data_IF_567271291982
#
_entry.id   IF_567271291982
#
_cell.length_a   1.000
_cell.length_b   1.000
_cell.length_c   1.000
_cell.angle_alpha   90.00
_cell.angle_beta   90.00
_cell.angle_gamma   90.00
#
_symmetry.space_group_name_H-M   'P 1'
#
loop_
_entity.id
_entity.type
_entity.pdbx_description
1 polymer ?
#
# COMPACT_ATOMS: atom_id res chain seq x y z
N UNK A 1 30.53 -26.96 6.23
CA UNK A 1 29.06 -27.02 6.62
C UNK A 1 28.30 -27.21 5.56
N UNK A 2 27.55 -28.20 5.05
CA UNK A 2 26.01 -28.38 4.29
C UNK A 2 25.39 -26.96 4.72
N UNK A 3 25.16 -26.57 3.44
CA UNK A 3 24.24 -24.87 3.38
C UNK A 3 22.86 -25.10 3.78
N UNK A 4 22.08 -25.33 5.04
CA UNK A 4 20.82 -25.30 5.09
C UNK A 4 19.73 -24.50 4.71
N UNK A 5 19.44 -24.99 3.48
CA UNK A 5 18.49 -24.14 2.92
C UNK A 5 16.97 -24.11 3.19
N UNK A 6 16.21 -23.22 4.09
CA UNK A 6 14.82 -23.35 4.54
C UNK A 6 13.80 -22.43 3.44
N UNK A 7 12.70 -22.84 3.06
CA UNK A 7 11.71 -21.94 1.93
C UNK A 7 10.71 -22.23 3.21
N UNK A 8 9.97 -20.75 2.69
CA UNK A 8 8.66 -20.55 3.14
C UNK A 8 7.95 -19.84 2.52
N UNK A 9 6.83 -20.01 2.03
CA UNK A 9 5.72 -19.64 1.21
C UNK A 9 4.70 -18.82 2.04
N UNK A 10 3.99 -17.29 1.61
CA UNK A 10 3.16 -16.53 2.40
C UNK A 10 2.34 -15.99 1.29
N UNK A 11 1.08 -15.85 1.42
CA UNK A 11 0.24 -15.56 0.98
C UNK A 11 -0.49 -14.01 2.04
N UNK A 12 -0.69 -12.75 1.18
CA UNK A 12 -1.28 -11.61 1.67
C UNK A 12 -2.49 -11.83 1.62
N UNK A 13 -3.48 -11.51 2.66
CA UNK A 13 -4.89 -11.54 2.68
C UNK A 13 -5.34 -10.56 3.37
N UNK A 14 -6.59 -10.24 3.47
CA UNK A 14 -7.29 -8.86 3.97
C UNK A 14 -7.92 -10.00 4.73
N UNK A 15 -8.10 -9.63 6.75
CA UNK A 15 -8.78 -10.29 7.40
C UNK A 15 -10.14 -8.93 7.62
N UNK A 16 -10.89 -9.32 8.27
CA UNK A 16 -12.15 -8.48 8.22
C UNK A 16 -12.00 -7.00 8.62
N UNK A 17 -10.60 -6.63 9.17
CA UNK A 17 -10.24 -5.63 10.15
C UNK A 17 -9.43 -4.53 9.05
N UNK A 18 -9.19 -5.27 7.34
CA UNK A 18 -8.07 -4.60 6.53
C UNK A 18 -6.62 -4.51 6.86
N UNK A 19 -6.48 -5.15 7.99
CA UNK A 19 -5.08 -5.49 8.10
C UNK A 19 -4.47 -6.65 7.29
N UNK A 20 -3.49 -6.27 6.72
CA UNK A 20 -2.84 -6.98 5.43
C UNK A 20 -2.07 -8.32 6.20
N UNK A 21 -2.02 -9.35 6.85
CA UNK A 21 -1.66 -10.01 7.23
C UNK A 21 -0.78 -11.35 5.96
N UNK A 22 -0.04 -11.82 6.02
CA UNK A 22 0.87 -12.60 5.47
C UNK A 22 0.72 -14.20 6.06
N UNK A 23 -0.15 -14.56 5.57
CA UNK A 23 -0.56 -16.18 5.99
C UNK A 23 0.90 -17.26 5.45
N UNK A 24 0.81 -17.97 6.47
CA UNK A 24 1.81 -19.06 6.17
C UNK A 24 1.36 -20.49 4.95
N UNK A 25 1.51 -19.95 4.13
CA UNK A 25 1.02 -21.16 3.51
C UNK A 25 1.80 -22.30 2.44
N UNK A 26 2.96 -22.32 3.31
CA UNK A 26 4.77 -23.25 3.04
C UNK A 26 3.91 -24.64 2.56
N UNK A 27 2.75 -25.22 3.43
CA UNK A 27 2.30 -26.96 3.36
C UNK A 27 1.52 -26.69 2.10
N UNK A 28 1.10 -25.77 1.17
CA UNK A 28 -0.01 -25.92 0.47
C UNK A 28 0.87 -25.47 -0.83
N UNK A 29 2.11 -25.53 -0.85
CA UNK A 29 3.13 -25.16 -1.97
C UNK A 29 2.64 -26.47 -3.20
N UNK A 30 2.30 -26.19 -4.33
CA UNK A 30 1.50 -27.57 -5.30
C UNK A 30 0.63 -28.64 -4.57
N UNK A 31 -0.22 -27.68 -3.48
CA UNK A 31 -1.50 -28.80 -3.22
C UNK A 31 -2.70 -27.63 -3.04
N UNK A 32 -3.82 -28.73 -3.02
CA UNK A 32 -5.08 -27.47 -2.48
C UNK A 32 -4.93 -26.81 -0.80
N UNK A 33 -5.36 -25.30 -1.30
CA UNK A 33 -5.42 -24.33 -0.06
C UNK A 33 -6.68 -25.02 0.58
N UNK A 34 -6.53 -24.93 1.80
CA UNK A 34 -7.59 -25.68 2.73
C UNK A 34 -8.91 -24.16 2.57
N UNK A 35 -8.89 -22.88 2.02
CA UNK A 35 -9.31 -22.10 2.35
C UNK A 35 -9.76 -21.23 0.87
N UNK A 36 -11.14 -21.75 0.11
CA UNK A 36 -12.05 -20.98 -0.52
C UNK A 36 -11.08 -19.57 -0.92
N UNK A 37 -10.59 -19.04 -2.16
CA UNK A 37 -10.68 -17.47 -2.84
C UNK A 37 -12.03 -17.50 -2.80
N UNK A 38 -12.98 -16.59 -2.62
CA UNK A 38 -13.54 -16.09 -3.06
C UNK A 38 -13.72 -15.05 -3.77
N UNK A 39 -14.59 -14.98 -5.38
CA UNK A 39 -13.52 -13.52 -5.84
C UNK A 39 -13.79 -12.54 -5.23
N UNK A 40 -14.79 -12.20 -3.75
CA UNK A 40 -14.23 -10.88 -2.70
C UNK A 40 -12.86 -11.00 -2.40
N UNK A 41 -12.91 -12.49 -1.50
CA UNK A 41 -11.16 -12.26 -0.63
C UNK A 41 -10.08 -12.35 -1.91
N UNK A 42 -9.71 -11.67 -2.92
CA UNK A 42 -8.71 -11.80 -3.98
C UNK A 42 -7.51 -11.86 -3.17
N UNK A 43 -6.39 -12.67 -3.57
CA UNK A 43 -5.06 -12.98 -3.62
C UNK A 43 -4.75 -11.52 -3.72
N UNK A 44 -4.15 -10.93 -3.00
CA UNK A 44 -3.55 -9.31 -2.97
C UNK A 44 -1.76 -9.62 -3.23
N UNK A 45 -1.35 -10.63 -2.29
CA UNK A 45 0.23 -10.50 -2.90
C UNK A 45 0.65 -12.04 -2.51
N UNK A 46 1.47 -12.90 -2.86
CA UNK A 46 2.77 -13.65 -2.35
C UNK A 46 3.66 -13.46 -2.47
N UNK A 47 4.83 -13.91 -1.28
CA UNK A 47 6.21 -13.88 -0.50
C UNK A 47 6.78 -14.95 -0.50
N UNK A 48 7.84 -15.82 -1.60
CA UNK A 48 8.37 -16.55 -1.35
C UNK A 48 9.55 -16.53 -0.11
N UNK A 49 9.75 -17.27 0.43
CA UNK A 49 11.23 -16.49 1.59
C UNK A 49 12.10 -18.13 1.40
N UNK A 50 13.41 -17.33 1.10
CA UNK A 50 14.73 -18.51 1.23
C UNK A 50 15.82 -18.36 2.04
N UNK A 51 15.83 -18.63 3.20
CA UNK A 51 17.04 -18.71 4.18
C UNK A 51 18.12 -19.33 3.77
N UNK A 52 19.35 -18.91 3.66
CA UNK A 52 20.55 -19.90 4.02
C UNK A 52 21.22 -19.39 4.92
N UNK A 53 22.71 -19.63 5.25
CA UNK A 53 23.43 -19.19 5.95
C UNK A 53 24.11 -17.72 5.87
N UNK A 54 24.04 -17.23 5.02
CA UNK A 54 24.47 -16.19 4.78
C UNK A 54 23.33 -14.85 4.38
N UNK A 55 22.16 -15.36 3.26
CA UNK A 55 21.23 -14.21 2.87
C UNK A 55 20.06 -15.08 2.74
N UNK A 56 18.83 -13.95 3.17
CA UNK A 56 17.45 -14.09 3.62
C UNK A 56 17.23 -13.46 1.96
N UNK A 57 16.30 -14.37 0.95
CA UNK A 57 16.14 -13.75 -0.03
C UNK A 57 14.34 -14.08 0.45
N UNK A 58 14.07 -13.28 -0.11
CA UNK A 58 12.02 -12.60 -0.27
C UNK A 58 12.15 -11.99 -1.91
N UNK A 59 10.69 -12.57 -1.72
CA UNK A 59 10.34 -12.48 -3.57
C UNK A 59 8.72 -12.64 -3.26
N UNK A 60 8.63 -10.70 -3.28
CA UNK A 60 7.05 -10.81 -3.17
C UNK A 60 6.46 -9.85 -4.23
N UNK A 61 5.27 -10.49 -5.61
CA UNK A 61 4.53 -10.23 -6.01
C UNK A 61 3.09 -9.66 -5.66
N UNK A 62 2.77 -8.26 -5.95
CA UNK A 62 1.70 -7.72 -5.85
C UNK A 62 0.68 -8.49 -7.22
N UNK A 63 -0.73 -8.38 -6.60
CA UNK A 63 -1.43 -9.28 -8.32
C UNK A 63 -2.47 -7.94 -8.03
N UNK A 64 -2.59 -7.51 -9.10
CA UNK A 64 -4.35 -6.92 -9.47
C UNK A 64 -4.78 -7.72 -9.43
N UNK A 65 -6.50 -7.30 -9.22
CA UNK A 65 -7.79 -8.62 -8.74
C UNK A 65 -7.64 -9.43 -10.61
N UNK A 66 -7.60 -9.06 -11.65
CA UNK A 66 -7.90 -9.75 -12.77
C UNK A 66 -6.44 -10.48 -12.57
N UNK A 67 -4.71 -10.14 -12.16
CA UNK A 67 -4.18 -10.90 -12.46
C UNK A 67 -4.04 -12.00 -11.29
N UNK A 68 -4.61 -12.00 -9.67
CA UNK A 68 -5.24 -12.78 -8.97
C UNK A 68 -6.34 -13.62 -9.11
N UNK A 69 -7.25 -13.20 -10.47
CA UNK A 69 -8.43 -14.43 -10.96
C UNK A 69 -7.73 -15.16 -11.99
N UNK A 70 -6.48 -14.91 -12.95
CA UNK A 70 -5.74 -15.97 -13.58
C UNK A 70 -5.02 -16.79 -13.09
N UNK A 71 -4.57 -16.49 -11.63
CA UNK A 71 -3.81 -17.71 -11.36
C UNK A 71 -5.03 -18.88 -10.33
N UNK A 72 -6.14 -18.35 -10.54
CA UNK A 72 -7.12 -19.15 -9.95
C UNK A 72 -7.73 -20.23 -11.14
N UNK A 73 -7.83 -21.34 -10.63
CA UNK A 73 -8.06 -22.56 -11.49
C UNK A 73 -9.50 -22.62 -10.98
N UNK A 74 -10.52 -22.77 -12.07
CA UNK A 74 -11.88 -23.39 -12.20
C UNK A 74 -12.23 -24.77 -12.16
N UNK A 75 -12.41 -25.38 -11.46
CA UNK A 75 -11.90 -26.69 -10.93
C UNK A 75 -13.62 -27.26 -10.72
N UNK A 76 -14.70 -28.15 -11.90
CA UNK A 76 -16.06 -28.30 -11.55
C UNK A 76 -15.63 -29.85 -11.07
N UNK A 77 -16.33 -30.34 -9.87
CA UNK A 77 -16.17 -31.43 -9.84
C UNK A 77 -17.32 -31.75 -9.29
N UNK A 78 -18.15 -32.98 -9.71
CA UNK A 78 -19.56 -33.54 -9.41
C UNK A 78 -19.44 -34.38 -8.29
N UNK A 79 -19.84 -34.07 -7.11
CA UNK A 79 -19.99 -34.92 -5.71
C UNK A 79 -21.43 -35.53 -5.60
N UNK A 80 -21.52 -36.36 -5.45
CA UNK A 80 -22.82 -36.86 -4.99
C UNK A 80 -24.42 -36.47 -6.23
N UNK A 81 -23.77 -36.47 -7.65
CA UNK A 81 -25.14 -35.83 -8.65
C UNK A 81 -25.00 -34.32 -8.69
N UNK A 82 -24.46 -34.00 -7.90
CA UNK A 82 -24.45 -32.51 -7.90
C UNK A 82 -23.04 -31.71 -8.41
N UNK A 83 -23.28 -30.59 -9.34
CA UNK A 83 -21.90 -30.42 -9.84
C UNK A 83 -21.43 -28.75 -9.21
N UNK A 84 -20.31 -28.92 -8.26
CA UNK A 84 -19.77 -27.88 -7.67
C UNK A 84 -18.73 -27.28 -8.00
N UNK A 85 -18.40 -26.26 -7.99
CA UNK A 85 -17.82 -25.37 -9.02
C UNK A 85 -16.47 -24.74 -7.72
N UNK A 86 -15.51 -24.93 -7.77
CA UNK A 86 -14.34 -24.59 -6.07
C UNK A 86 -12.91 -23.84 -7.59
N UNK A 87 -13.15 -22.69 -7.05
CA UNK A 87 -11.71 -21.57 -7.41
C UNK A 87 -10.79 -22.23 -6.64
N UNK A 88 -9.23 -22.55 -7.27
CA UNK A 88 -8.57 -23.26 -6.75
C UNK A 88 -7.18 -22.48 -7.31
N UNK A 89 -6.42 -22.07 -6.29
CA UNK A 89 -4.96 -21.08 -6.30
C UNK A 89 -4.16 -22.32 -6.61
N UNK A 90 -3.15 -22.26 -7.53
CA UNK A 90 -1.88 -23.19 -7.19
C UNK A 90 -0.83 -22.55 -6.95
N UNK A 91 -0.33 -22.39 -6.18
CA UNK A 91 0.53 -21.66 -5.57
C UNK A 91 2.26 -22.46 -5.63
N UNK A 92 2.95 -21.44 -6.67
CA UNK A 92 4.42 -21.99 -6.87
C UNK A 92 5.65 -21.02 -6.05
N UNK A 93 6.00 -21.78 -5.91
CA UNK A 93 7.52 -21.17 -4.96
C UNK A 93 8.14 -20.37 -5.93
N UNK A 94 8.62 -19.11 -6.10
CA UNK A 94 9.55 -18.89 -7.05
C UNK A 94 10.84 -18.96 -6.95
N UNK A 95 11.72 -19.98 -7.52
CA UNK A 95 12.57 -20.37 -6.40
C UNK A 95 13.78 -19.49 -7.65
N UNK A 96 13.34 -19.81 -9.47
CA UNK A 96 14.52 -19.13 -9.84
C UNK A 96 14.31 -17.56 -9.52
N UNK A 97 13.51 -16.80 -8.90
CA UNK A 97 13.78 -15.57 -8.32
C UNK A 97 14.88 -15.75 -7.11
N UNK A 98 14.34 -16.35 -6.20
CA UNK A 98 15.07 -16.59 -5.19
C UNK A 98 16.91 -17.12 -5.56
N UNK A 99 16.60 -17.59 -5.83
CA UNK A 99 18.05 -18.24 -6.68
C UNK A 99 18.74 -17.61 -6.93
N UNK A 100 18.32 -16.50 -7.88
CA UNK A 100 19.23 -15.25 -8.89
C UNK A 100 19.20 -13.90 -7.35
N UNK A 101 18.17 -13.72 -6.65
CA UNK A 101 18.58 -12.70 -5.57
C UNK A 101 20.11 -12.92 -4.69
N UNK A 102 19.87 -14.53 -4.40
CA UNK A 102 20.83 -15.10 -3.56
C UNK A 102 22.09 -15.26 -4.06
N UNK A 103 22.51 -15.22 -5.68
CA UNK A 103 23.50 -15.17 -6.21
C UNK A 103 23.87 -13.42 -6.08
N UNK A 104 23.29 -12.46 -6.79
CA UNK A 104 23.40 -11.11 -6.55
C UNK A 104 24.11 -10.28 -5.43
N UNK A 105 23.15 -11.36 -4.41
CA UNK A 105 23.05 -10.66 -3.06
C UNK A 105 24.75 -11.13 -2.69
N UNK A 106 25.58 -12.12 -2.58
CA UNK A 106 26.83 -12.84 -2.58
C UNK A 106 27.78 -11.62 -3.30
N UNK A 107 27.25 -11.69 -5.09
CA UNK A 107 28.12 -10.90 -5.95
C UNK A 107 28.47 -9.51 -5.36
N UNK A 108 27.36 -8.77 -4.63
CA UNK A 108 27.05 -7.56 -3.75
C UNK A 108 27.57 -7.62 -2.42
N UNK A 109 28.03 -8.33 -1.86
CA UNK A 109 28.21 -8.78 -0.48
C UNK A 109 29.66 -8.14 0.04
N UNK A 110 30.36 -7.89 -1.01
CA UNK A 110 31.60 -6.95 -0.60
C UNK A 110 31.68 -5.56 -0.71
N UNK A 111 30.74 -4.99 -1.68
CA UNK A 111 30.46 -3.71 -1.82
C UNK A 111 29.08 -3.35 -0.63
N UNK A 112 28.52 -4.29 -0.17
CA UNK A 112 27.11 -3.79 0.64
C UNK A 112 27.70 -4.09 1.98
N UNK A 113 27.98 -2.61 2.39
CA UNK A 113 27.75 -1.81 3.82
C UNK A 113 26.96 -1.78 4.31
N UNK A 114 26.43 -0.41 4.93
CA UNK A 114 25.04 -0.35 5.94
C UNK A 114 24.47 0.55 4.73
N UNK A 115 24.42 0.36 3.53
CA UNK A 115 23.88 1.26 2.49
C UNK A 115 22.67 0.33 2.25
N UNK A 116 21.90 0.77 1.03
CA UNK A 116 20.76 -0.41 0.12
C UNK A 116 20.83 -0.29 -1.06
N UNK A 117 21.13 -1.10 -1.76
CA UNK A 117 21.85 -1.15 -3.45
C UNK A 117 19.94 -1.47 -3.79
N UNK A 118 19.52 -0.67 -4.88
CA UNK A 118 18.65 -1.15 -5.44
C UNK A 118 18.74 -1.64 -7.07
N UNK A 119 18.33 -2.61 -7.48
CA UNK A 119 18.85 -3.10 -8.71
C UNK A 119 17.47 -2.63 -9.73
N UNK A 120 17.49 -1.75 -10.53
CA UNK A 120 16.45 -1.48 -11.40
C UNK A 120 16.47 -1.19 -12.84
N UNK A 121 16.19 -2.17 -13.81
CA UNK A 121 16.43 -2.99 -14.74
C UNK A 121 17.97 -3.12 -15.33
N UNK A 122 18.69 -3.61 -14.50
CA UNK A 122 19.71 -3.77 -14.29
C UNK A 122 20.94 -2.97 -13.93
N UNK A 123 20.46 -1.69 -13.44
CA UNK A 123 21.09 -0.75 -12.74
C UNK A 123 21.07 -0.92 -11.65
N UNK A 124 22.57 -0.76 -10.69
CA UNK A 124 22.53 -0.64 -9.27
C UNK A 124 22.80 0.74 -8.49
N UNK A 125 21.61 1.12 -7.83
CA UNK A 125 21.58 2.45 -7.60
C UNK A 125 21.47 2.32 -5.81
N UNK A 126 22.37 3.25 -5.42
CA UNK A 126 23.09 3.04 -3.95
C UNK A 126 22.33 3.95 -3.20
N UNK A 127 21.67 3.55 -2.18
CA UNK A 127 20.41 4.79 -1.26
C UNK A 127 21.24 4.52 -0.02
N UNK A 128 21.22 5.54 0.77
CA UNK A 128 21.95 5.74 2.23
C UNK A 128 20.32 5.58 2.94
N UNK A 129 20.06 4.72 4.12
CA UNK A 129 19.30 4.34 4.99
C UNK A 129 19.24 4.83 6.58
N UNK A 130 19.38 6.43 7.00
CA UNK A 130 19.11 6.95 7.67
C UNK A 130 17.77 6.11 8.58
N UNK A 131 18.10 6.09 10.12
CA UNK A 131 17.36 5.12 11.31
C UNK A 131 17.20 6.27 12.01
N UNK A 132 15.27 6.67 12.43
CA UNK A 132 15.26 6.96 13.45
C UNK A 132 14.54 6.23 14.43
N UNK A 133 15.12 5.56 15.00
CA UNK A 133 14.31 4.38 15.49
C UNK A 133 14.01 2.92 15.05
N UNK A 134 13.02 2.62 14.19
CA UNK A 134 12.32 1.70 13.47
C UNK A 134 11.79 2.47 12.00
N UNK A 135 12.00 3.99 11.74
CA UNK A 135 11.57 4.46 10.98
C UNK A 135 12.88 4.77 9.90
N UNK A 136 12.82 4.74 9.06
CA UNK A 136 13.80 4.80 7.79
C UNK A 136 13.11 5.69 6.89
N UNK A 137 14.42 6.72 6.57
CA UNK A 137 14.25 7.56 5.70
C UNK A 137 15.67 7.36 4.32
N UNK A 138 15.49 7.11 2.85
CA UNK A 138 16.55 6.78 1.97
C UNK A 138 16.74 7.66 1.04
N UNK A 139 17.81 7.85 0.86
CA UNK A 139 18.10 9.02 -0.01
C UNK A 139 19.28 8.33 -1.15
N UNK A 140 19.52 8.70 -2.51
CA UNK A 140 20.21 7.88 -3.66
C UNK A 140 21.46 9.14 -3.14
N UNK A 141 22.91 7.95 -3.27
CA UNK A 141 23.85 8.32 -2.59
C UNK A 141 24.88 8.10 -3.51
N UNK A 142 24.90 7.34 -5.12
CA UNK A 142 25.43 6.66 -6.45
C UNK A 142 24.97 5.55 -7.16
N UNK A 143 25.95 5.73 -8.00
CA UNK A 143 25.06 4.33 -9.01
C UNK A 143 26.81 3.32 -8.83
N UNK A 144 25.98 2.10 -8.80
CA UNK A 144 27.31 1.05 -8.99
C UNK A 144 27.44 0.57 -10.40
N UNK A 145 28.60 0.35 -10.88
CA UNK A 145 28.26 -0.18 -12.27
C UNK A 145 29.58 -1.39 -12.00
N UNK A 146 28.87 -2.38 -13.10
CA UNK A 146 29.86 -3.54 -12.83
C UNK A 146 31.16 -3.50 -13.77
N UNK A 147 32.58 -3.72 -13.32
CA UNK A 147 34.08 -3.61 -14.51
C UNK A 147 34.53 -5.02 -13.92
N UNK A 148 35.77 -5.24 -14.62
CA UNK A 148 36.45 -6.39 -14.54
C UNK A 148 36.96 -6.46 -13.02
N UNK A 149 37.65 -5.62 -12.73
CA UNK A 149 37.72 -5.18 -11.34
C UNK A 149 37.10 -5.38 -9.99
N UNK A 150 35.27 -5.52 -10.21
CA UNK A 150 34.30 -5.83 -9.31
C UNK A 150 33.19 -5.01 -10.02
N UNK A 151 32.84 -3.99 -8.42
CA UNK A 151 31.78 -3.06 -8.81
C UNK A 151 32.66 -1.47 -8.45
N UNK A 152 31.95 -0.52 -9.19
CA UNK A 152 33.06 0.79 -9.01
C UNK A 152 31.87 1.96 -8.79
N UNK A 153 31.82 2.56 -7.84
CA UNK A 153 30.42 3.62 -7.62
C UNK A 153 31.12 5.19 -7.91
N UNK A 154 29.81 5.36 -8.64
CA UNK A 154 30.43 6.77 -9.42
C UNK A 154 29.07 7.53 -8.65
N UNK A 155 29.55 9.03 -8.53
CA UNK A 155 28.62 9.87 -7.99
C UNK A 155 27.40 10.28 -8.77
N UNK A 156 26.16 10.53 -8.23
CA UNK A 156 24.63 11.02 -8.63
C UNK A 156 24.45 12.49 -8.93
N UNK A 157 24.64 13.25 -9.97
CA UNK A 157 24.52 14.69 -10.16
C UNK A 157 23.34 14.89 -9.87
N UNK A 158 22.35 14.19 -10.26
CA UNK A 158 20.76 15.05 -10.01
C UNK A 158 20.39 14.64 -8.49
N UNK A 159 19.11 15.24 -8.02
CA UNK A 159 18.85 14.75 -6.37
C UNK A 159 18.32 13.54 -6.51
N UNK A 160 17.72 12.73 -7.70
CA UNK A 160 17.52 11.41 -7.74
C UNK A 160 16.79 11.15 -8.97
N UNK A 161 16.98 9.46 -9.69
CA UNK A 161 17.22 9.20 -10.68
C UNK A 161 15.69 8.77 -10.84
N UNK A 162 15.14 9.51 -12.11
CA UNK A 162 13.73 9.13 -12.50
C UNK A 162 13.76 8.28 -13.74
N UNK A 163 12.63 7.48 -13.88
CA UNK A 163 12.39 6.67 -15.35
C UNK A 163 10.93 6.50 -15.03
N UNK A 164 10.65 5.94 -16.34
CA UNK A 164 9.20 6.16 -16.44
C UNK A 164 8.47 4.59 -16.37
N UNK A 165 7.13 4.69 -15.74
CA UNK A 165 6.39 3.82 -14.95
C UNK A 165 6.05 2.43 -15.87
N UNK A 166 5.91 1.05 -15.82
CA UNK A 166 6.06 0.28 -17.27
C UNK A 166 4.74 -0.09 -16.75
N UNK A 167 4.33 -0.43 -18.04
CA UNK A 167 2.69 -0.96 -18.29
C UNK A 167 2.55 -2.24 -17.77
N UNK A 168 3.74 -3.22 -17.29
CA UNK A 168 3.90 -4.32 -16.85
C UNK A 168 4.31 -4.65 -15.51
N UNK A 169 4.10 -3.44 -14.70
CA UNK A 169 5.07 -3.07 -13.28
C UNK A 169 5.95 -2.93 -13.18
N UNK A 170 6.43 -2.36 -12.36
CA UNK A 170 8.06 -2.56 -11.63
C UNK A 170 8.36 -3.87 -11.05
N UNK A 171 9.79 -3.60 -11.64
CA UNK A 171 10.64 -4.93 -10.92
C UNK A 171 11.99 -4.25 -10.25
N UNK A 172 12.13 -4.55 -9.08
CA UNK A 172 13.10 -3.85 -8.27
C UNK A 172 13.57 -5.23 -7.58
N UNK A 173 15.36 -5.12 -7.40
CA UNK A 173 16.04 -6.15 -6.21
C UNK A 173 16.36 -5.47 -5.16
N UNK A 174 16.36 -5.30 -3.95
CA UNK A 174 17.19 -4.70 -2.99
C UNK A 174 17.75 -5.43 -2.17
N UNK A 175 18.71 -4.85 -1.93
CA UNK A 175 19.91 -5.83 -0.80
C UNK A 175 20.47 -4.43 0.16
N UNK A 176 20.20 -5.16 1.37
CA UNK A 176 20.61 -4.51 2.47
C UNK A 176 20.86 -5.19 3.74
N UNK A 177 21.95 -4.85 4.33
CA UNK A 177 22.52 -5.92 5.41
C UNK A 177 21.68 -5.65 6.26
N UNK A 178 21.39 -6.82 7.41
CA UNK A 178 20.71 -7.08 8.55
C UNK A 178 21.38 -6.83 9.92
N UNK A 179 20.43 -5.62 10.61
CA UNK A 179 21.30 -5.02 11.79
C UNK A 179 21.43 -5.82 12.91
N UNK A 180 20.60 -7.42 12.61
CA UNK A 180 20.71 -8.40 13.33
C UNK A 180 21.51 -9.59 13.41
N UNK A 181 21.97 -9.48 12.45
CA UNK A 181 22.51 -11.20 11.85
C UNK A 181 23.56 -10.88 10.84
N UNK A 182 24.22 -9.71 11.11
CA UNK A 182 24.82 -9.56 9.53
C UNK A 182 24.94 -10.16 8.13
N UNK A 183 23.59 -10.78 8.29
CA UNK A 183 23.20 -11.42 6.57
C UNK A 183 22.60 -10.24 5.80
N UNK A 184 23.13 -10.56 4.52
CA UNK A 184 21.99 -9.75 3.66
C UNK A 184 20.88 -10.60 3.37
N UNK A 185 19.98 -9.22 3.16
CA UNK A 185 18.61 -9.70 3.18
C UNK A 185 18.53 -8.81 1.71
N UNK A 186 18.02 -9.91 0.83
CA UNK A 186 18.18 -9.70 -0.54
C UNK A 186 16.45 -9.59 -0.88
N UNK A 187 15.69 -8.55 -1.74
CA UNK A 187 14.44 -8.45 -1.89
C UNK A 187 14.10 -8.10 -3.29
N UNK A 188 13.26 -8.84 -3.62
CA UNK A 188 12.64 -8.95 -5.05
C UNK A 188 11.43 -8.26 -5.14
N UNK A 189 11.21 -6.99 -5.39
CA UNK A 189 9.63 -6.76 -5.33
C UNK A 189 9.01 -6.80 -7.11
N UNK A 190 8.05 -7.23 -7.24
CA UNK A 190 7.21 -7.18 -8.64
C UNK A 190 5.98 -6.37 -8.41
N UNK A 191 5.16 -5.71 -9.15
CA UNK A 191 4.33 -5.33 -8.79
C UNK A 191 4.18 -3.82 -9.04
N UNK A 192 2.98 -2.97 -9.12
CA UNK A 192 2.43 -1.59 -9.77
C UNK A 192 3.12 -0.56 -8.44
N UNK A 193 3.15 0.29 -8.27
CA UNK A 193 3.23 1.45 -7.22
C UNK A 193 1.89 1.91 -7.51
N UNK A 194 2.02 3.57 -6.79
CA UNK A 194 0.76 4.23 -6.70
C UNK A 194 0.30 5.40 -7.62
N UNK A 195 1.56 4.97 -8.76
CA UNK A 195 0.96 5.80 -9.81
C UNK A 195 0.73 5.22 -11.24
N UNK A 196 0.31 5.77 -12.35
CA UNK A 196 -0.20 5.23 -13.84
C UNK A 196 1.26 4.89 -14.48
N UNK A 197 0.95 3.61 -15.35
CA UNK A 197 2.15 3.51 -16.32
C UNK A 197 2.26 4.78 -17.38
N UNK A 198 3.59 4.96 -17.39
CA UNK A 198 4.12 5.96 -18.14
C UNK A 198 4.25 7.59 -17.28
N UNK A 199 3.72 7.46 -16.33
CA UNK A 199 4.09 8.44 -15.88
C UNK A 199 5.53 8.11 -14.81
N UNK A 200 6.37 9.07 -14.76
CA UNK A 200 7.90 9.42 -14.08
C UNK A 200 7.67 8.50 -12.30
N UNK A 201 8.82 8.24 -12.18
CA UNK A 201 9.04 7.56 -10.90
C UNK A 201 10.12 7.78 -10.67
N UNK A 202 10.83 7.97 -9.28
CA UNK A 202 12.36 7.84 -8.55
C UNK A 202 12.70 6.46 -8.26
N UNK A 203 13.97 6.37 -8.11
CA UNK A 203 14.35 5.07 -7.56
C UNK A 203 14.18 5.48 -5.81
N UNK A 204 14.50 6.58 -5.67
CA UNK A 204 14.42 6.29 -4.06
C UNK A 204 12.81 6.23 -3.63
N UNK A 205 12.00 6.89 -4.00
CA UNK A 205 10.46 7.07 -3.67
C UNK A 205 9.90 5.51 -4.00
N UNK A 206 10.31 4.70 -5.43
CA UNK A 206 10.18 3.44 -5.66
C UNK A 206 10.61 2.35 -5.09
N UNK A 207 11.65 2.89 -4.28
CA UNK A 207 12.25 1.57 -3.11
C UNK A 207 11.68 1.46 -1.80
N UNK A 208 11.66 2.87 -1.35
CA UNK A 208 10.67 3.20 -0.24
C UNK A 208 9.26 2.60 -0.03
N UNK A 209 8.76 2.78 -1.52
CA UNK A 209 6.97 2.04 -1.42
C UNK A 209 7.62 0.17 -1.51
N UNK A 210 8.12 -0.22 -2.11
CA UNK A 210 8.74 -1.73 -2.76
C UNK A 210 8.57 -2.33 -0.49
N UNK A 211 9.56 -1.46 -0.24
CA UNK A 211 9.70 -2.01 1.25
C UNK A 211 8.96 -1.64 1.88
N UNK A 212 8.20 -0.62 2.28
CA UNK A 212 6.74 -1.10 2.89
C UNK A 212 5.67 -1.79 2.54
N UNK A 213 5.79 -2.15 1.36
CA UNK A 213 5.15 -3.51 0.86
C UNK A 213 5.11 -4.46 1.65
N UNK A 214 6.40 -5.25 1.81
CA UNK A 214 6.65 -6.33 2.70
C UNK A 214 6.75 -6.24 4.35
N UNK A 215 6.66 -4.97 4.74
CA UNK A 215 6.99 -4.61 5.96
C UNK A 215 6.25 -5.59 6.86
N UNK A 216 4.80 -5.82 6.31
CA UNK A 216 3.71 -6.47 7.08
C UNK A 216 3.64 -7.84 7.05
N UNK A 217 4.95 -8.55 7.04
CA UNK A 217 5.82 -9.65 6.88
C UNK A 217 6.68 -9.70 7.75
N UNK A 218 6.43 -10.03 9.27
CA UNK A 218 6.95 -10.43 10.05
C UNK A 218 8.55 -10.38 10.58
N UNK A 219 9.10 -11.62 9.61
CA UNK A 219 10.34 -12.09 9.48
C UNK A 219 11.04 -10.73 9.03
N UNK A 220 10.42 -10.47 8.05
CA UNK A 220 11.29 -9.58 7.23
C UNK A 220 11.16 -8.11 7.96
N UNK A 221 10.48 -7.62 8.64
CA UNK A 221 10.17 -6.60 10.06
C UNK A 221 11.02 -6.73 10.58
N UNK A 222 11.55 -8.17 11.29
CA UNK A 222 12.63 -8.23 12.96
C UNK A 222 13.69 -8.28 12.37
N UNK A 223 13.75 -8.40 10.81
CA UNK A 223 15.50 -8.70 10.25
C UNK A 223 15.83 -7.56 9.69
N UNK A 224 14.73 -6.84 9.57
CA UNK A 224 15.26 -5.27 8.72
C UNK A 224 15.32 -4.42 9.98
N UNK A 225 14.65 -4.68 11.07
CA UNK A 225 14.38 -3.53 11.80
C UNK A 225 13.42 -1.89 11.16
N UNK A 226 12.83 -2.47 10.50
CA UNK A 226 12.09 -1.28 9.98
C UNK A 226 10.59 -1.17 9.66
N UNK A 227 9.86 -0.60 10.95
CA UNK A 227 8.53 -0.59 11.10
C UNK A 227 7.75 0.18 9.91
N UNK A 228 8.74 1.45 9.69
CA UNK A 228 8.00 2.23 8.21
C UNK A 228 9.15 2.90 7.47
N UNK A 229 9.36 2.95 6.14
CA UNK A 229 10.39 3.63 5.09
C UNK A 229 9.51 4.91 4.89
N UNK A 230 9.59 6.49 5.36
CA UNK A 230 9.38 7.28 4.87
C UNK A 230 9.54 7.19 3.30
N UNK A 231 8.00 7.77 2.47
CA UNK A 231 8.13 7.66 1.01
C UNK A 231 8.62 9.64 0.30
N UNK A 232 9.22 9.33 -0.40
CA UNK A 232 9.48 11.06 -0.71
C UNK A 232 8.41 11.57 -1.49
N UNK A 233 8.46 12.78 -1.82
CA UNK A 233 7.01 13.85 -2.53
C UNK A 233 7.56 13.20 -3.82
N UNK A 234 6.38 12.86 -4.10
CA UNK A 234 5.89 12.62 -5.96
C UNK A 234 7.03 13.74 -7.03
N UNK A 235 7.92 13.03 -7.83
CA UNK A 235 8.11 13.80 -8.67
C UNK A 235 7.94 14.64 -9.42
N UNK A 236 7.89 16.29 -9.97
CA UNK A 236 7.18 16.64 -10.81
C UNK A 236 6.37 16.61 -11.55
N UNK A 237 5.54 15.75 -12.40
CA UNK A 237 4.80 15.67 -13.60
C UNK A 237 3.66 15.93 -13.20
N UNK A 238 3.68 16.44 -14.82
CA UNK A 238 2.34 17.35 -15.41
C UNK A 238 0.99 17.72 -14.17
N UNK A 239 1.39 19.22 -14.03
CA UNK A 239 0.19 19.80 -13.11
C UNK A 239 -1.29 18.83 -13.44
N UNK A 240 -1.94 18.66 -12.16
CA UNK A 240 -2.55 17.98 -12.08
C UNK A 240 -4.20 18.24 -13.12
N UNK A 241 -4.49 17.50 -14.05
CA UNK A 241 -5.47 18.11 -14.71
C UNK A 241 -6.92 18.43 -13.73
N UNK A 242 -7.10 19.67 -13.83
CA UNK A 242 -8.46 20.21 -12.95
C UNK A 242 -8.97 19.77 -13.48
N UNK A 243 -10.36 18.62 -13.19
CA UNK A 243 -11.01 17.61 -13.66
C UNK A 243 -12.39 19.13 -13.56
N UNK A 244 -13.18 18.54 -14.45
CA UNK A 244 -14.45 19.56 -14.56
C UNK A 244 -15.35 18.96 -13.14
N UNK A 245 -16.15 20.35 -12.65
CA UNK A 245 -16.85 19.86 -11.10
C UNK A 245 -17.84 18.37 -11.22
N UNK A 246 -18.16 18.07 -13.04
CA UNK A 246 -19.08 17.33 -12.55
C UNK A 246 -18.09 15.89 -13.39
N UNK A 247 -16.32 15.90 -12.66
CA UNK A 247 -15.64 14.52 -13.20
C UNK A 247 -14.97 14.53 -11.49
N UNK A 248 -15.42 15.44 -10.57
CA UNK A 248 -15.04 15.27 -9.02
C UNK A 248 -15.92 14.52 -8.34
N UNK A 249 -15.81 13.89 -7.29
CA UNK A 249 -16.14 13.52 -6.32
C UNK A 249 -16.31 14.02 -4.96
N UNK A 250 -16.56 15.28 -4.67
CA UNK A 250 -16.60 16.04 -3.60
C UNK A 250 -18.03 16.14 -2.80
N UNK A 251 -17.97 15.81 -1.38
CA UNK A 251 -18.65 15.53 -0.42
C UNK A 251 -18.89 16.02 0.41
N UNK A 252 -20.00 16.24 1.39
CA UNK A 252 -20.23 17.07 3.05
C UNK A 252 -20.76 16.49 3.87
N UNK A 253 -20.18 16.08 5.46
CA UNK A 253 -20.90 15.39 6.24
C UNK A 253 -20.83 16.16 7.46
N UNK A 254 -21.98 15.86 8.04
CA UNK A 254 -22.31 16.67 9.37
C UNK A 254 -21.12 16.56 10.48
N UNK A 255 -20.64 17.37 11.15
CA UNK A 255 -19.63 17.13 11.97
C UNK A 255 -19.61 18.16 13.41
N UNK A 256 -19.39 17.39 14.30
CA UNK A 256 -19.19 18.41 15.65
C UNK A 256 -17.53 18.05 16.27
N UNK A 257 -17.44 19.30 16.15
CA UNK A 257 -15.99 19.12 16.88
C UNK A 257 -15.83 19.80 18.10
N UNK A 258 -15.05 19.20 18.89
CA UNK A 258 -14.63 19.25 20.44
C UNK A 258 -12.95 19.38 20.45
N UNK A 259 -12.54 20.40 21.82
CA UNK A 259 -11.46 20.57 22.57
C UNK A 259 -11.05 19.06 22.74
N UNK A 260 -9.47 19.15 23.40
CA UNK A 260 -9.49 18.08 23.58
C UNK A 260 -9.91 17.63 25.09
N UNK A 261 -10.34 19.00 26.11
CA UNK A 261 -10.89 18.78 26.79
C UNK A 261 -12.64 18.49 27.00
N UNK A 262 -13.04 18.57 25.60
CA UNK A 262 -14.80 18.15 25.41
C UNK A 262 -15.43 19.06 25.19
N UNK A 263 -14.91 20.17 25.24
CA UNK A 263 -15.13 21.80 24.56
C UNK A 263 -15.70 21.79 23.53
N UNK A 264 -17.15 22.38 23.67
CA UNK A 264 -17.33 22.37 21.44
C UNK A 264 -16.83 23.48 20.95
N UNK A 265 -16.27 23.34 19.92
CA UNK A 265 -14.89 23.79 19.08
C UNK A 265 -15.85 24.19 17.56
N UNK A 266 -16.34 23.54 17.01
CA UNK A 266 -17.15 24.14 15.81
C UNK A 266 -18.27 23.11 15.77
N UNK A 267 -19.58 23.34 14.78
CA UNK A 267 -20.21 22.09 13.86
C UNK A 267 -20.48 22.98 13.18
N UNK A 268 -21.01 21.93 12.11
CA UNK A 268 -21.72 22.06 10.35
C UNK A 268 -21.13 20.93 9.53
N UNK A 269 -20.71 21.58 8.75
CA UNK A 269 -20.25 20.13 7.43
C UNK A 269 -18.85 20.55 7.16
N UNK A 270 -17.62 19.25 7.64
CA UNK A 270 -17.08 19.19 6.29
C UNK A 270 -17.30 18.87 5.14
N UNK A 271 -16.14 19.68 4.38
CA UNK A 271 -16.02 19.25 2.82
C UNK A 271 -15.08 17.79 2.97
N UNK A 272 -15.21 16.96 1.71
CA UNK A 272 -14.21 16.06 1.56
C UNK A 272 -14.42 15.66 0.25
N UNK A 273 -12.98 15.61 -0.41
CA UNK A 273 -12.90 15.05 -2.10
C UNK A 273 -12.18 13.73 -1.55
N UNK A 274 -12.37 12.96 -2.59
CA UNK A 274 -11.86 11.71 -3.23
C UNK A 274 -10.89 12.01 -4.40
N UNK A 275 -9.89 11.87 -4.43
CA UNK A 275 -8.62 12.42 -5.38
C UNK A 275 -8.94 10.66 -5.95
N UNK A 276 -9.27 11.44 -7.81
CA UNK A 276 -9.46 10.64 -8.89
C UNK A 276 -8.50 10.37 -9.50
N UNK A 277 -7.13 10.84 -9.10
CA UNK A 277 -6.16 11.00 -9.70
C UNK A 277 -4.81 10.45 -9.38
N UNK A 278 -5.36 10.41 -8.00
CA UNK A 278 -4.06 9.59 -7.13
C UNK A 278 -4.98 8.95 -6.39
N UNK A 279 -3.98 7.82 -5.54
CA UNK A 279 -4.48 6.62 -4.79
C UNK A 279 -3.46 6.98 -3.50
N UNK A 280 -3.80 6.81 -2.16
CA UNK A 280 -3.10 6.69 -0.97
C UNK A 280 -1.81 6.34 -1.14
N UNK A 281 -0.63 6.58 -1.17
CA UNK A 281 0.90 5.97 -1.40
C UNK A 281 1.03 4.61 -0.04
N UNK A 282 0.44 4.84 0.99
CA UNK A 282 1.22 4.03 1.56
C UNK A 282 -0.26 2.34 2.19
N UNK A 283 -1.60 2.71 1.49
CA UNK A 283 -2.02 1.94 2.00
C UNK A 283 -2.58 1.53 0.72
N UNK A 284 -2.68 2.39 -0.38
CA UNK A 284 -3.06 1.69 -1.89
C UNK A 284 -4.59 1.69 -2.20
N UNK A 285 -5.27 2.63 -1.16
CA UNK A 285 -6.69 2.99 -0.77
C UNK A 285 -7.16 4.13 -1.81
N UNK A 286 -7.94 4.40 -1.52
CA UNK A 286 -8.60 6.24 -2.38
C UNK A 286 -7.77 6.95 -1.64
N UNK A 287 -7.35 7.95 -1.81
CA UNK A 287 -7.23 8.99 -1.31
C UNK A 287 -8.10 10.10 -0.92
N UNK A 288 -8.52 10.75 0.01
CA UNK A 288 -8.95 11.62 0.63
C UNK A 288 -8.74 13.20 1.21
N UNK A 289 -9.42 13.91 0.52
CA UNK A 289 -9.05 15.69 1.12
C UNK A 289 -9.98 16.17 1.66
N UNK A 290 -9.62 16.33 2.87
CA UNK A 290 -10.80 17.10 3.83
C UNK A 290 -10.94 18.38 4.47
N UNK A 291 -11.80 19.08 4.36
CA UNK A 291 -11.27 20.69 4.52
C UNK A 291 -12.52 21.28 5.21
N UNK A 292 -12.31 22.23 5.81
CA UNK A 292 -13.56 23.06 6.77
C UNK A 292 -14.47 23.19 5.25
N UNK A 293 -15.67 23.43 5.73
CA UNK A 293 -16.65 23.34 4.56
C UNK A 293 -17.39 24.56 4.93
N UNK A 294 -17.64 25.48 4.00
CA UNK A 294 -18.33 26.83 4.32
C UNK A 294 -19.56 27.13 4.93
N UNK A 295 -19.95 25.61 5.71
CA UNK A 295 -20.76 25.26 6.77
C UNK A 295 -20.69 25.07 8.02
N UNK A 296 -19.09 25.53 8.80
CA UNK A 296 -18.76 24.80 9.30
C UNK A 296 -18.37 26.23 10.59
N UNK A 297 -19.14 25.95 11.68
CA UNK A 297 -19.22 27.67 12.24
C UNK A 297 -18.18 27.07 13.76
N UNK A 298 -17.53 28.03 14.07
CA UNK A 298 -16.39 28.13 15.18
C UNK A 298 -17.03 28.84 16.23
N UNK A 299 -16.60 27.94 17.55
CA UNK A 299 -16.87 28.21 18.86
C UNK A 299 -15.71 29.26 18.69
N UNK A 300 -16.56 31.02 19.02
CA UNK A 300 -15.39 32.02 19.23
C UNK A 300 -14.83 31.96 20.14
N UNK A 301 -14.66 31.03 21.61
CA UNK A 301 -13.90 30.76 22.39
C UNK A 301 -12.77 30.42 22.71
N UNK A 302 -12.63 29.43 21.38
CA UNK A 302 -11.83 28.67 21.06
C UNK A 302 -10.66 28.58 19.68
N UNK A 303 -11.59 29.27 19.00
CA UNK A 303 -11.50 29.50 17.40
C UNK A 303 -9.70 30.31 17.14
N UNK A 304 -9.19 30.68 18.10
CA UNK A 304 -7.92 31.35 18.24
C UNK A 304 -6.79 30.41 18.48
N UNK A 305 -7.04 29.48 18.92
CA UNK A 305 -6.72 28.56 19.60
C UNK A 305 -6.82 27.33 18.73
N UNK A 306 -7.51 26.51 18.73
CA UNK A 306 -7.72 25.46 17.77
C UNK A 306 -8.70 25.80 16.28
N UNK A 307 -7.68 25.00 15.38
CA UNK A 307 -7.62 25.25 13.72
C UNK A 307 -8.02 23.88 13.11
N UNK A 308 -8.51 23.83 12.47
CA UNK A 308 -9.20 22.72 11.43
C UNK A 308 -8.21 21.46 11.23
N UNK A 309 -6.88 21.85 10.85
CA UNK A 309 -5.53 21.31 10.73
C UNK A 309 -5.53 19.88 11.72
N UNK A 310 -5.60 20.35 13.16
CA UNK A 310 -5.83 19.36 14.46
C UNK A 310 -6.66 18.63 14.08
N UNK A 311 -7.81 18.51 13.17
CA UNK A 311 -8.78 17.33 12.82
C UNK A 311 -8.59 16.80 12.01
N UNK A 312 -7.83 17.03 10.67
CA UNK A 312 -7.68 16.42 9.53
C UNK A 312 -7.30 14.94 9.50
N UNK A 313 -6.26 14.92 10.26
CA UNK A 313 -5.85 13.05 10.71
C UNK A 313 -7.41 12.06 10.51
N UNK A 314 -7.54 12.69 11.58
CA UNK A 314 -8.98 11.30 12.08
C UNK A 314 -9.69 11.83 11.81
N UNK A 315 -10.50 12.75 10.87
CA UNK A 315 -11.80 12.91 10.05
C UNK A 315 -11.04 12.46 8.98
N UNK A 316 -10.20 12.17 8.12
CA UNK A 316 -9.73 11.09 7.27
C UNK A 316 -9.92 10.23 7.27
N UNK A 317 -8.89 9.53 8.18
CA UNK A 317 -9.26 8.22 8.36
C UNK A 317 -10.63 7.87 8.73
N UNK A 318 -12.04 8.20 9.64
CA UNK A 318 -12.64 8.17 9.97
C UNK A 318 -13.69 8.07 8.83
N UNK A 319 -13.51 9.32 7.89
CA UNK A 319 -14.10 9.19 6.79
C UNK A 319 -13.77 7.98 5.50
N UNK A 320 -12.69 7.67 5.61
CA UNK A 320 -11.86 6.23 4.91
C UNK A 320 -12.38 5.22 5.37
N UNK A 321 -12.55 4.83 6.48
CA UNK A 321 -13.02 3.37 6.84
C UNK A 321 -14.82 3.93 6.89
N UNK A 322 -15.24 4.92 6.91
CA UNK A 322 -16.99 5.18 6.70
C UNK A 322 -17.29 4.43 4.96
N UNK A 323 -16.09 5.18 4.25
CA UNK A 323 -16.53 4.45 2.38
C UNK A 323 -16.44 3.17 2.47
N UNK A 324 -15.23 2.58 3.15
CA UNK A 324 -15.31 0.99 3.08
C UNK A 324 -16.41 0.01 3.44
N UNK A 325 -17.04 0.48 4.85
CA UNK A 325 -18.14 -0.03 5.10
C UNK A 325 -19.23 0.57 4.31
N UNK A 326 -19.38 1.44 3.92
CA UNK A 326 -20.58 1.79 2.79
C UNK A 326 -20.53 0.85 1.42
N UNK A 327 -19.08 1.03 0.44
CA UNK A 327 -19.31 0.47 -0.43
C UNK A 327 -18.86 -0.79 -0.65
N UNK A 328 -17.75 -1.74 0.60
CA UNK A 328 -17.16 -2.71 0.78
C UNK A 328 -15.40 -2.46 0.29
N UNK A 329 -14.88 -2.81 1.11
CA UNK A 329 -13.20 -2.95 0.80
C UNK A 329 -12.87 -3.68 -0.48
N UNK A 330 -13.42 -4.50 -0.63
CA UNK A 330 -12.52 -4.93 -2.49
C UNK A 330 -13.16 -4.18 -3.31
N UNK A 331 -14.36 -3.91 -3.21
CA UNK A 331 -14.82 -2.44 -3.94
C UNK A 331 -14.02 -1.24 -4.43
N UNK A 332 -13.53 -0.77 -2.87
CA UNK A 332 -12.88 0.69 -3.07
C UNK A 332 -11.65 0.52 -3.24
N UNK A 333 -10.94 -0.70 -3.36
CA UNK A 333 -9.97 -0.96 -3.80
C UNK A 333 -9.99 -1.09 -5.36
N UNK A 334 -10.57 -1.91 -5.30
CA UNK A 334 -10.93 -1.97 -7.30
C UNK A 334 -10.78 -0.81 -7.80
N UNK A 335 -12.23 0.17 -7.17
CA UNK A 335 -11.88 1.44 -7.42
C UNK A 335 -10.89 2.65 -7.75
N UNK A 336 -9.96 1.97 -6.66
CA UNK A 336 -8.14 2.48 -6.00
C UNK A 336 -7.33 2.14 -7.28
N UNK A 337 -7.18 0.49 -7.69
CA UNK A 337 -6.84 0.69 -8.86
C UNK A 337 -7.14 1.49 -9.94
N UNK A 338 -8.25 1.29 -10.64
CA UNK A 338 -8.88 1.77 -11.74
C UNK A 338 -8.59 3.52 -11.69
N UNK A 339 -8.38 3.84 -10.74
CA UNK A 339 -8.08 5.41 -10.50
C UNK A 339 -6.63 5.77 -10.91
N UNK A 340 -5.93 4.37 -10.24
CA UNK A 340 -4.53 4.32 -10.69
C UNK A 340 -3.74 3.67 -11.96
N UNK A 341 -5.05 3.09 -12.62
CA UNK A 341 -4.96 2.77 -13.87
C UNK A 341 -5.20 3.97 -15.40
N UNK A 342 -5.44 4.58 -15.04
CA UNK A 342 -6.41 6.01 -15.35
C UNK A 342 -7.86 5.56 -16.45
N UNK A 343 -8.17 4.23 -16.04
CA UNK A 343 -9.20 3.58 -16.42
C UNK A 343 -10.66 3.56 -15.43
N UNK A 344 -10.81 4.82 -14.69
CA UNK A 344 -12.04 4.71 -13.74
C UNK A 344 -13.09 5.49 -14.82
N UNK A 345 -13.85 4.46 -15.37
CA UNK A 345 -15.13 4.81 -16.03
C UNK A 345 -16.32 5.36 -15.72
N UNK A 346 -17.35 5.85 -16.08
CA UNK A 346 -18.58 6.67 -15.53
C UNK A 346 -19.21 5.72 -14.37
N UNK A 347 -19.10 4.44 -14.08
CA UNK A 347 -19.69 4.07 -13.50
C UNK A 347 -18.99 3.32 -11.94
N UNK A 348 -17.88 4.04 -12.01
CA UNK A 348 -17.02 4.06 -10.84
C UNK A 348 -17.33 5.22 -10.27
N UNK A 349 -17.61 6.36 -11.13
CA UNK A 349 -17.48 7.86 -10.24
C UNK A 349 -18.74 7.55 -10.00
N UNK A 350 -19.55 6.90 -10.62
CA UNK A 350 -21.42 6.93 -10.06
C UNK A 350 -21.05 5.85 -8.81
N UNK A 351 -20.63 4.96 -8.90
CA UNK A 351 -20.37 4.27 -7.49
C UNK A 351 -19.60 4.83 -6.16
N UNK A 352 -18.97 5.52 -6.46
CA UNK A 352 -18.26 6.69 -5.49
C UNK A 352 -19.04 7.67 -5.50
N UNK A 353 -19.70 8.36 -5.69
CA UNK A 353 -20.90 9.23 -5.77
C UNK A 353 -22.04 8.87 -4.57
N UNK A 354 -22.94 7.60 -5.08
CA UNK A 354 -23.38 6.72 -4.56
C UNK A 354 -22.67 6.62 -2.81
N UNK A 355 -22.02 6.21 -2.62
CA UNK A 355 -21.43 5.61 -1.58
C UNK A 355 -21.21 7.16 -0.26
N UNK A 356 -20.80 8.11 -1.10
CA UNK A 356 -20.94 9.76 -0.19
C UNK A 356 -22.14 10.43 -0.11
N UNK A 357 -23.00 9.89 -0.30
CA UNK A 357 -24.50 10.95 -0.27
C UNK A 357 -25.14 10.63 1.00
N UNK A 358 -24.75 9.58 1.68
CA UNK A 358 -25.69 9.40 2.96
C UNK A 358 -24.90 8.89 4.17
N UNK A 359 -23.21 9.20 3.98
CA UNK A 359 -22.45 8.87 5.03
C UNK A 359 -23.19 9.82 6.53
N UNK A 360 -22.78 9.08 7.86
CA UNK A 360 -23.58 9.50 8.70
C UNK A 360 -22.51 10.41 9.54
N UNK A 361 -23.04 10.75 10.32
CA UNK A 361 -22.42 12.38 10.79
C UNK A 361 -21.48 11.86 11.67
N UNK A 362 -19.95 12.82 11.90
CA UNK A 362 -19.05 12.38 12.73
C UNK A 362 -18.94 13.52 14.15
N UNK A 363 -18.32 12.89 15.25
CA UNK A 363 -18.03 13.96 16.51
C UNK A 363 -16.58 13.59 16.32
N UNK A 364 -15.70 14.83 16.26
CA UNK A 364 -14.15 14.27 16.40
C UNK A 364 -13.74 15.26 17.34
N UNK A 365 -12.77 15.16 18.11
CA UNK A 365 -11.67 15.54 19.26
C UNK A 365 -10.13 15.38 17.95
N UNK A 366 -9.14 16.34 18.11
CA UNK A 366 -7.95 16.22 17.54
C UNK A 366 -7.35 14.83 17.47
N UNK A 367 -7.81 14.49 18.56
CA UNK A 367 -7.00 12.73 18.66
C UNK A 367 -8.03 11.70 18.01
N UNK A 368 -9.02 11.64 18.37
CA UNK A 368 -10.26 10.46 17.81
C UNK A 368 -11.33 11.32 17.24
N UNK A 369 -12.23 10.50 16.60
CA UNK A 369 -13.20 10.79 15.65
C UNK A 369 -14.22 9.68 15.90
N UNK A 370 -15.09 10.06 16.03
CA UNK A 370 -16.54 8.85 16.34
C UNK A 370 -17.91 9.08 14.93
N UNK A 371 -18.36 7.64 14.31
CA UNK A 371 -19.56 7.96 13.48
C UNK A 371 -20.62 7.90 14.31
N UNK A 372 -21.54 8.99 14.46
CA UNK A 372 -22.99 9.27 14.97
C UNK A 372 -23.78 8.42 13.76
N UNK A 373 -24.37 7.25 14.77
CA UNK A 373 -25.74 6.26 14.33
C UNK A 373 -26.36 7.88 13.92
N UNK A 374 -27.33 7.75 12.87
CA UNK A 374 -28.65 8.61 12.34
C UNK A 374 -29.66 8.28 13.32
N UNK A 375 -29.81 9.41 14.46
CA UNK A 375 -31.04 9.25 15.28
C UNK A 375 -31.76 9.49 14.39
N UNK A 376 -33.29 8.51 14.07
CA UNK A 376 -34.46 8.75 13.52
C UNK A 376 -35.20 10.00 13.88
N UNK A 377 -35.18 10.91 12.91
CA UNK A 377 -36.45 12.39 13.30
C UNK A 377 -37.30 11.70 14.08
N UNK A 378 -37.19 12.64 15.07
CA UNK A 378 -38.40 12.47 16.06
C UNK A 378 -39.23 13.28 15.48
N UNK A 379 -40.33 12.99 15.01
CA UNK A 379 -41.23 13.78 14.37
C UNK A 379 -42.74 12.81 13.60
N UNK A 380 -43.34 12.22 14.13
CA UNK A 380 -44.31 12.36 14.15
C UNK A 380 -45.53 12.41 15.46
N UNK A 381 -46.17 13.32 15.68
CA UNK A 381 -46.85 13.51 16.91
C UNK A 381 -48.39 12.68 16.84
N UNK A 382 -48.31 11.76 17.83
CA UNK A 382 -49.40 10.78 17.74
C UNK A 382 -51.10 11.46 17.49
N UNK A 383 -51.48 11.04 16.42
CA UNK A 383 -53.01 11.01 16.32
C UNK A 383 -53.88 9.93 16.84
#
# INVERSE_FOLDING_TARGET
MPTQTKEEFYVRRLFDDDVPVFVDATKYVRQDLPYPLSAKKALKATCGVRTDNEVLAFSLRNYTGKQAEREVEHVESTVAGRVTAQNQLRLRMPRRTLHGLNETARALSVVLGDEVITELDGDLYVLTLARAGNEGTLALAGKLTRSEGGFVRSDVSDADTEFELPVAGVRLRIFLRSPVRDRIIAYGFSGYLTRKPGEMETVTRATALAINSILGLATFRMLSQLDHVDVPAVPRGNAVRQRKPAEQVTFTIPALLFADDGTPAARGRVAAEIDLDQVDPVTGGLQLHVTAGDQLEWNPAVAETLKFEAYERVLTETIAAMLHSAVGVDTVRDLAYDIMLGDLGAEGIARLRAATTDLPGLAAKPNQAEVRSAQPATGVPAA
#
